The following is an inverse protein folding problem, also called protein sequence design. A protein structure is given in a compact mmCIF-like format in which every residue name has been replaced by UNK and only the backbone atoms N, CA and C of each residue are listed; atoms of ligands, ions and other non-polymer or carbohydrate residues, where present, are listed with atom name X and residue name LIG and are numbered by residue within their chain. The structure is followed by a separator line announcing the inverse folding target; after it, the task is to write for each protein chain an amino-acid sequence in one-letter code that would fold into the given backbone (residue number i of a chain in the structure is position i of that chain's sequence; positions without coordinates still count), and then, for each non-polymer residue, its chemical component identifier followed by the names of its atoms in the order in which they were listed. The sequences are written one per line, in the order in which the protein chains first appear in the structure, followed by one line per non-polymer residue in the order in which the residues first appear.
data_IF_674861270656
#
_entry.id   IF_674861270656
#
_cell.length_a   1.000
_cell.length_b   1.000
_cell.length_c   1.000
_cell.angle_alpha   90.00
_cell.angle_beta   90.00
_cell.angle_gamma   90.00
#
_symmetry.space_group_name_H-M   'P 1'
#
loop_
_entity.id
_entity.type
_entity.pdbx_description
1 polymer ?
#
# COMPACT_ATOMS: atom_id res chain seq x y z
N UNK A 1 -19.41 -37.92 -12.99
CA UNK A 1 -19.23 -36.56 -13.01
C UNK A 1 -18.26 -36.42 -14.39
N UNK A 2 -18.33 -35.40 -15.85
CA UNK A 2 -17.45 -35.32 -16.48
C UNK A 2 -16.52 -34.94 -15.48
N UNK A 3 -15.00 -35.11 -16.73
CA UNK A 3 -13.85 -34.21 -15.95
C UNK A 3 -14.05 -32.43 -15.98
N UNK A 4 -14.67 -32.01 -16.85
CA UNK A 4 -15.16 -30.64 -17.03
C UNK A 4 -15.88 -29.81 -15.76
N UNK A 5 -16.74 -31.13 -15.11
CA UNK A 5 -17.76 -30.48 -13.99
C UNK A 5 -16.18 -30.57 -12.77
N UNK A 6 -15.42 -31.15 -12.35
CA UNK A 6 -14.52 -31.16 -11.70
C UNK A 6 -13.40 -29.52 -11.20
N UNK A 7 -13.63 -29.61 -12.93
CA UNK A 7 -12.56 -28.20 -12.96
C UNK A 7 -13.16 -27.33 -12.38
N UNK A 8 -14.50 -27.18 -13.01
CA UNK A 8 -15.16 -25.66 -12.78
C UNK A 8 -15.46 -25.81 -11.12
N UNK A 9 -15.77 -26.96 -10.73
CA UNK A 9 -15.94 -26.89 -9.14
C UNK A 9 -14.60 -26.25 -8.25
N UNK A 10 -13.68 -27.02 -8.48
CA UNK A 10 -12.38 -25.80 -8.78
C UNK A 10 -12.30 -24.92 -8.53
N UNK A 11 -12.23 -24.56 -9.79
CA UNK A 11 -11.79 -22.88 -10.17
C UNK A 11 -13.14 -22.49 -8.99
N UNK A 12 -14.10 -22.51 -8.71
CA UNK A 12 -15.33 -22.29 -8.02
C UNK A 12 -14.69 -22.03 -6.17
N UNK A 13 -14.16 -22.95 -6.02
CA UNK A 13 -13.44 -22.98 -4.44
C UNK A 13 -12.75 -22.36 -4.90
N UNK A 14 -11.39 -21.80 -5.45
CA UNK A 14 -10.21 -21.07 -5.95
C UNK A 14 -11.00 -20.08 -5.70
N UNK A 15 -11.53 -19.46 -6.61
CA UNK A 15 -12.32 -17.75 -6.41
C UNK A 15 -12.59 -17.78 -5.10
N UNK A 16 -13.42 -18.60 -4.52
CA UNK A 16 -14.01 -18.47 -2.88
C UNK A 16 -12.79 -17.83 -2.19
N UNK A 17 -11.79 -19.11 -2.42
CA UNK A 17 -10.78 -18.83 -1.21
C UNK A 17 -9.39 -17.43 -1.49
N UNK A 18 -9.92 -17.11 -2.74
CA UNK A 18 -8.71 -15.78 -2.71
C UNK A 18 -9.81 -14.99 -2.32
N UNK A 19 -11.28 -14.40 -2.40
CA UNK A 19 -11.88 -13.50 -2.05
C UNK A 19 -11.86 -13.55 -0.65
N UNK A 20 -12.11 -14.72 0.40
CA UNK A 20 -11.55 -15.00 1.64
C UNK A 20 -10.26 -14.32 1.83
N UNK A 21 -9.40 -14.71 1.24
CA UNK A 21 -8.09 -14.07 1.77
C UNK A 21 -7.66 -12.74 1.39
N UNK A 22 -8.71 -12.18 0.48
CA UNK A 22 -8.51 -10.55 -0.04
C UNK A 22 -9.30 -9.67 1.34
N UNK A 23 -10.40 -10.39 1.43
CA UNK A 23 -11.08 -9.58 2.60
C UNK A 23 -10.81 -9.65 4.11
N UNK A 24 -9.25 -10.64 4.17
CA UNK A 24 -8.12 -10.12 5.73
C UNK A 24 -7.58 -9.19 5.44
N UNK A 25 -7.11 -8.70 4.24
CA UNK A 25 -6.63 -7.27 4.17
C UNK A 25 -6.62 -6.01 5.17
N UNK A 26 -5.90 -5.32 5.46
CA UNK A 26 -6.43 -4.52 6.21
C UNK A 26 -6.67 -2.99 5.14
N UNK A 27 -6.25 -3.35 4.07
CA UNK A 27 -6.90 -2.17 3.16
C UNK A 27 -8.03 -1.93 2.91
N UNK A 28 -8.82 -3.65 1.82
CA UNK A 28 -10.01 -3.44 2.10
C UNK A 28 -10.63 -3.66 3.38
N UNK A 29 -10.41 -4.20 4.01
CA UNK A 29 -11.45 -3.93 5.51
C UNK A 29 -11.28 -2.26 5.93
N UNK A 30 -10.38 -1.42 5.74
CA UNK A 30 -10.44 -0.08 5.78
C UNK A 30 -11.64 0.62 4.92
N UNK A 31 -11.26 0.03 3.47
CA UNK A 31 -12.25 0.88 2.72
C UNK A 31 -13.77 0.22 3.18
N UNK A 32 -14.04 -0.87 3.09
CA UNK A 32 -15.31 -1.08 3.70
C UNK A 32 -16.17 -0.42 5.08
N UNK A 33 -15.27 -0.09 5.86
CA UNK A 33 -15.34 0.46 6.92
C UNK A 33 -15.40 2.03 7.17
N UNK A 34 -15.25 2.31 5.74
CA UNK A 34 -14.94 4.36 5.33
C UNK A 34 -13.64 4.53 6.27
N UNK A 35 -12.90 3.85 6.58
CA UNK A 35 -11.99 4.18 7.61
C UNK A 35 -10.82 5.29 6.48
N UNK A 36 -10.18 5.76 7.45
CA UNK A 36 -8.88 6.69 6.13
C UNK A 36 -7.90 5.50 6.13
N UNK A 37 -7.17 5.92 4.92
CA UNK A 37 -6.15 5.01 4.62
C UNK A 37 -4.82 6.19 4.28
N UNK A 38 -4.20 5.55 5.00
CA UNK A 38 -2.40 6.00 4.50
C UNK A 38 -2.04 5.49 3.70
N UNK A 39 -0.80 6.09 2.96
CA UNK A 39 0.04 4.88 2.74
C UNK A 39 1.73 6.07 2.53
N UNK A 40 2.54 5.64 2.48
CA UNK A 40 4.22 5.96 1.37
C UNK A 40 3.96 5.26 0.71
N UNK A 41 4.34 6.73 -0.73
CA UNK A 41 4.94 6.53 -1.97
C UNK A 41 6.04 6.98 -1.78
N UNK A 42 7.01 5.97 -2.42
CA UNK A 42 8.71 6.22 -2.41
C UNK A 42 9.10 6.28 -3.55
N UNK A 43 9.54 7.09 -4.77
CA UNK A 43 10.59 7.36 -5.55
C UNK A 43 11.89 6.79 -5.56
N UNK A 44 12.11 5.53 -5.72
CA UNK A 44 13.33 4.82 -5.65
C UNK A 44 14.09 4.92 -6.89
N UNK A 45 15.29 5.27 -6.53
CA UNK A 45 16.37 5.09 -7.88
C UNK A 45 17.79 4.51 -7.27
N UNK A 46 17.97 3.49 -8.38
CA UNK A 46 19.16 2.28 -8.26
C UNK A 46 19.85 3.07 -8.67
N UNK A 47 21.30 3.56 -7.69
CA UNK A 47 22.37 4.01 -9.07
C UNK A 47 23.58 3.00 -7.65
N UNK A 48 24.57 3.26 -8.47
CA UNK A 48 25.60 2.70 -7.61
C UNK A 48 25.91 1.44 -6.24
N UNK A 49 24.89 0.59 -6.68
CA UNK A 49 24.28 -0.37 -5.50
C UNK A 49 24.01 0.39 -3.82
N UNK A 50 23.19 1.27 -4.40
CA UNK A 50 22.83 2.32 -2.84
C UNK A 50 21.33 2.40 -3.70
N UNK A 51 20.13 1.90 -2.81
CA UNK A 51 18.89 2.49 -2.54
C UNK A 51 18.87 4.06 -2.39
N UNK A 52 18.56 4.69 -3.27
CA UNK A 52 18.40 6.56 -3.01
C UNK A 52 16.92 6.56 -3.00
N UNK A 53 16.30 7.48 -2.24
CA UNK A 53 14.54 7.82 -2.54
C UNK A 53 14.65 9.19 -2.61
N UNK A 54 14.55 9.56 -3.99
CA UNK A 54 14.45 11.17 -4.63
C UNK A 54 13.31 11.41 -3.98
N UNK A 55 11.80 10.55 -4.33
CA UNK A 55 10.61 11.49 -3.93
C UNK A 55 10.09 10.61 -2.87
N UNK A 56 9.26 11.74 -1.76
CA UNK A 56 8.46 10.77 -0.85
C UNK A 56 7.32 11.92 -0.84
N UNK A 57 6.06 10.67 -1.28
CA UNK A 57 4.77 11.49 -1.11
C UNK A 57 4.21 10.60 -0.53
N UNK A 58 3.29 11.41 0.74
CA UNK A 58 2.47 10.95 1.73
C UNK A 58 1.15 11.05 1.23
N UNK A 59 0.41 10.10 1.12
CA UNK A 59 -1.55 9.86 0.69
C UNK A 59 -1.60 9.53 1.63
N UNK A 60 -3.34 10.22 1.52
CA UNK A 60 -4.57 10.16 2.96
C UNK A 60 -5.33 9.93 2.02
N UNK A 61 -6.14 8.77 1.82
CA UNK A 61 -7.63 8.58 1.07
C UNK A 61 -8.68 9.09 2.62
N UNK A 62 -9.73 9.27 1.82
CA UNK A 62 -10.67 8.88 2.91
C UNK A 62 -11.87 8.97 1.87
N UNK A 63 -12.51 7.58 2.36
CA UNK A 63 -13.13 6.88 1.69
C UNK A 63 -14.31 7.71 1.70
N UNK A 64 -15.07 7.80 3.43
CA UNK A 64 -16.33 8.58 3.94
C UNK A 64 -16.64 10.15 3.17
N UNK A 65 -14.94 11.24 3.03
CA UNK A 65 -15.39 12.36 2.45
C UNK A 65 -15.31 12.17 1.15
N UNK A 66 -14.83 10.62 0.41
CA UNK A 66 -14.35 11.40 -0.81
C UNK A 66 -13.16 12.17 -1.43
N UNK A 67 -12.14 12.38 -0.41
CA UNK A 67 -11.03 13.60 -0.36
C UNK A 67 -9.91 12.50 -0.23
N UNK A 68 -8.94 13.04 -1.37
CA UNK A 68 -7.38 12.31 -1.54
C UNK A 68 -6.42 13.37 -1.10
N UNK A 69 -5.69 13.44 -0.18
CA UNK A 69 -4.49 14.06 0.07
C UNK A 69 -3.52 13.81 -0.16
N UNK A 70 -2.77 14.35 -0.89
CA UNK A 70 -1.20 14.00 -1.84
C UNK A 70 -0.32 15.48 -0.80
N UNK A 71 0.88 14.59 -0.34
CA UNK A 71 1.70 15.72 0.30
C UNK A 71 3.35 15.28 0.00
N UNK A 72 3.57 16.24 -0.64
CA UNK A 72 5.39 15.41 -1.42
C UNK A 72 5.62 16.11 -0.26
N UNK A 73 6.95 15.38 0.59
CA UNK A 73 7.80 16.16 1.52
C UNK A 73 9.05 15.89 0.65
N UNK A 74 9.75 17.28 0.93
CA UNK A 74 11.12 17.20 0.01
C UNK A 74 12.15 16.52 0.49
N UNK A 75 12.70 15.83 0.15
CA UNK A 75 14.07 15.11 0.35
C UNK A 75 14.90 15.78 1.40
N UNK A 76 15.63 17.14 1.19
CA UNK A 76 15.96 18.01 2.22
C UNK A 76 15.01 18.95 3.29
N UNK A 77 13.90 18.05 3.69
CA UNK A 77 13.40 17.88 4.96
C UNK A 77 13.97 18.10 6.33
N UNK A 78 14.59 18.77 7.06
CA UNK A 78 15.47 18.85 8.40
C UNK A 78 14.03 18.09 9.21
N UNK A 79 14.54 16.61 9.77
CA UNK A 79 13.60 15.79 10.48
C UNK A 79 14.78 15.51 11.93
N UNK A 80 14.26 15.70 13.05
CA UNK A 80 14.38 15.54 14.24
C UNK A 80 14.57 14.25 14.63
N UNK A 81 15.11 13.02 14.06
CA UNK A 81 14.87 11.80 14.68
C UNK A 81 15.89 11.19 15.37
N UNK A 82 15.10 11.05 16.78
CA UNK A 82 15.91 10.75 18.09
C UNK A 82 16.79 9.06 17.79
N UNK A 83 16.28 8.61 16.74
CA UNK A 83 17.06 7.03 16.14
C UNK A 83 18.19 7.54 15.52
N UNK A 84 18.14 8.15 14.55
CA UNK A 84 19.89 8.80 13.97
C UNK A 84 20.64 9.93 14.24
N UNK A 85 21.93 9.80 13.87
CA UNK A 85 22.27 11.08 13.74
C UNK A 85 22.46 12.25 13.17
N UNK A 86 21.79 11.47 11.76
CA UNK A 86 21.42 12.49 10.30
C UNK A 86 20.05 12.97 10.52
N UNK A 87 20.42 14.65 10.22
CA UNK A 87 18.60 15.32 10.46
C UNK A 87 18.09 15.87 8.94
N UNK A 88 18.46 14.70 7.90
CA UNK A 88 17.74 14.87 6.83
C UNK A 88 16.69 13.33 6.42
N UNK A 89 15.59 13.16 5.65
CA UNK A 89 14.91 12.77 5.62
C UNK A 89 15.06 11.54 4.21
N UNK A 90 16.30 11.65 3.77
CA UNK A 90 16.94 10.40 3.06
C UNK A 90 18.49 10.72 3.04
#
# INVERSE_FOLDING_TARGET
MKIRHIILILCILLILYLAWLSSKSVLITNIIKQKRINFLLLGVDYVDHTMHSDTIIFVSYSPKQQVLNIVSIPRDAYVDVDFTKFKKLA
#
